data_IF_060874736417
#
_entry.id   IF_060874736417
#
_cell.length_a   1.000
_cell.length_b   1.000
_cell.length_c   1.000
_cell.angle_alpha   90.00
_cell.angle_beta   90.00
_cell.angle_gamma   90.00
#
_symmetry.space_group_name_H-M   'P 1'
#
loop_
_entity.id
_entity.type
_entity.pdbx_description
1 polymer ?
#
# COMPACT_ATOMS: atom_id res chain seq x y z
N UNK A 1 14.47 0.32 -3.49
CA UNK A 1 15.29 1.24 -2.93
C UNK A 1 14.05 2.19 -2.71
N UNK A 2 13.88 2.45 -1.06
CA UNK A 2 12.97 3.24 -0.54
C UNK A 2 12.98 4.56 0.03
N UNK A 3 12.68 5.52 -1.37
CA UNK A 3 12.96 7.03 -0.85
C UNK A 3 11.93 7.53 -0.05
N UNK A 4 12.28 7.56 1.29
CA UNK A 4 11.15 7.91 2.70
C UNK A 4 11.73 9.31 2.37
N UNK A 5 11.36 10.35 1.80
CA UNK A 5 11.43 12.04 1.19
C UNK A 5 10.86 12.22 2.89
N UNK A 6 11.51 12.63 4.01
CA UNK A 6 11.53 12.72 5.11
C UNK A 6 11.97 14.26 4.69
N UNK A 7 11.09 14.80 4.27
CA UNK A 7 10.71 16.92 4.00
C UNK A 7 9.67 17.44 4.81
N UNK A 8 9.82 16.59 6.58
CA UNK A 8 9.01 17.73 6.92
C UNK A 8 10.04 19.14 7.76
N UNK A 9 10.18 19.72 7.03
CA UNK A 9 11.12 21.07 7.37
C UNK A 9 10.21 21.93 8.53
N UNK A 10 9.56 21.52 9.70
CA UNK A 10 8.81 22.15 10.40
C UNK A 10 9.63 23.66 10.66
N UNK A 11 9.18 24.76 9.74
CA UNK A 11 9.95 25.96 9.99
C UNK A 11 9.00 26.60 11.32
N UNK A 12 9.78 26.84 12.79
CA UNK A 12 9.12 27.23 13.53
C UNK A 12 9.61 28.87 13.37
N UNK A 13 9.45 29.65 13.10
CA UNK A 13 9.67 30.81 13.17
C UNK A 13 9.05 32.00 14.32
N UNK A 14 9.66 32.30 15.01
CA UNK A 14 9.91 33.20 16.20
C UNK A 14 9.61 34.59 15.68
N UNK A 15 8.59 35.24 15.82
CA UNK A 15 8.68 36.79 16.07
C UNK A 15 9.06 37.65 14.92
N UNK A 16 9.14 37.01 13.13
CA UNK A 16 9.45 38.32 12.13
C UNK A 16 8.02 38.15 11.25
N UNK A 17 8.27 39.62 10.67
CA UNK A 17 7.13 39.61 9.58
C UNK A 17 7.31 38.83 8.52
N UNK A 18 6.59 37.82 8.47
CA UNK A 18 6.57 36.97 7.02
C UNK A 18 6.41 37.87 5.69
N UNK A 19 7.72 37.53 4.63
CA UNK A 19 7.78 38.07 3.24
C UNK A 19 6.88 38.04 2.40
N UNK A 20 6.48 38.23 1.32
CA UNK A 20 5.82 37.61 -0.01
C UNK A 20 6.49 36.40 -0.68
N UNK A 21 7.77 36.58 -0.40
CA UNK A 21 8.54 36.14 -0.96
C UNK A 21 8.14 34.35 -0.03
N UNK A 22 8.11 34.46 0.91
CA UNK A 22 8.06 33.01 2.07
C UNK A 22 6.31 32.18 1.68
N UNK A 23 5.75 33.36 1.45
CA UNK A 23 3.91 32.73 1.57
C UNK A 23 3.83 32.13 -0.23
N UNK A 24 4.47 32.70 -1.17
CA UNK A 24 4.61 32.19 -2.44
C UNK A 24 5.73 30.95 -2.30
N UNK A 25 6.43 30.71 -1.28
CA UNK A 25 6.94 29.22 -1.30
C UNK A 25 6.08 28.54 -0.32
N UNK A 26 5.37 28.64 0.41
CA UNK A 26 4.66 27.85 1.37
C UNK A 26 3.30 27.30 0.40
N UNK A 27 3.01 28.36 -0.48
CA UNK A 27 2.17 27.76 -1.34
C UNK A 27 2.91 26.99 -2.31
N UNK A 28 3.16 27.16 -2.74
CA UNK A 28 4.22 26.30 -3.37
C UNK A 28 4.75 24.68 -2.94
N UNK A 29 4.91 24.37 -1.60
CA UNK A 29 5.17 23.13 -0.95
C UNK A 29 3.80 22.65 -0.50
N UNK A 30 2.85 23.60 0.04
CA UNK A 30 1.42 22.56 0.18
C UNK A 30 0.93 22.19 -1.61
N UNK A 31 1.48 22.75 -2.44
CA UNK A 31 0.84 22.20 -3.84
C UNK A 31 2.03 20.96 -4.63
N UNK A 32 2.85 20.82 -4.05
CA UNK A 32 3.77 19.65 -3.75
C UNK A 32 3.21 18.34 -2.96
N UNK A 33 3.03 18.81 -1.99
CA UNK A 33 2.44 17.68 -1.37
C UNK A 33 1.05 17.62 -1.21
N UNK A 34 0.20 18.07 -2.27
CA UNK A 34 -1.05 17.64 -2.55
C UNK A 34 -0.75 16.71 -3.61
N UNK A 35 -0.09 17.26 -4.47
CA UNK A 35 0.60 16.20 -5.81
C UNK A 35 0.87 14.70 -5.61
N UNK A 36 2.08 15.01 -4.28
CA UNK A 36 2.46 13.48 -3.76
C UNK A 36 1.65 12.58 -3.28
N UNK A 37 0.68 12.81 -2.36
CA UNK A 37 -0.44 12.71 -1.57
C UNK A 37 -1.46 11.69 -2.77
N UNK A 38 -1.61 12.44 -3.83
CA UNK A 38 -2.57 12.04 -5.00
C UNK A 38 -1.74 10.96 -5.95
N UNK A 39 -0.02 11.03 -6.01
CA UNK A 39 0.45 9.55 -6.31
C UNK A 39 0.03 8.62 -5.23
N UNK A 40 0.23 9.12 -3.97
CA UNK A 40 0.10 7.48 -3.27
C UNK A 40 -0.92 6.93 -3.09
N UNK A 41 -1.96 8.36 -3.54
CA UNK A 41 -3.55 7.74 -3.32
C UNK A 41 -3.37 6.52 -4.69
N UNK A 42 -3.26 7.15 -5.85
CA UNK A 42 -3.05 6.14 -7.10
C UNK A 42 -2.10 4.93 -7.07
N UNK A 43 -1.33 4.62 -6.18
CA UNK A 43 -0.39 3.56 -5.81
C UNK A 43 -0.79 2.55 -4.80
N UNK A 44 -1.50 3.31 -3.92
CA UNK A 44 -2.73 2.51 -3.02
C UNK A 44 -3.52 2.22 -3.52
N UNK A 45 -3.96 2.28 -4.75
CA UNK A 45 -5.33 1.71 -5.61
C UNK A 45 -4.53 0.48 -6.48
N UNK A 46 -3.77 0.83 -6.76
CA UNK A 46 -2.85 -0.47 -7.67
C UNK A 46 -2.51 -1.58 -6.87
N UNK A 47 -2.17 -1.48 -5.81
CA UNK A 47 -1.70 -2.43 -4.65
C UNK A 47 -3.35 -2.98 -4.06
N UNK A 48 -4.19 -2.12 -3.72
CA UNK A 48 -5.22 -3.31 -3.86
C UNK A 48 -6.22 -3.88 -4.31
N UNK A 49 -5.55 -3.79 -6.24
CA UNK A 49 -5.80 -3.90 -7.59
C UNK A 49 -5.55 -5.56 -7.58
N UNK A 50 -3.35 -5.59 -7.21
CA UNK A 50 -2.73 -6.43 -7.52
C UNK A 50 -3.58 -7.55 -6.14
N UNK A 51 -3.45 -7.14 -4.98
CA UNK A 51 -3.91 -7.99 -3.85
C UNK A 51 -5.09 -8.52 -4.30
N UNK A 52 -5.97 -8.02 -5.04
CA UNK A 52 -7.13 -8.84 -5.62
C UNK A 52 -7.01 -9.61 -6.51
N UNK A 53 -5.90 -9.87 -7.43
CA UNK A 53 -5.34 -10.64 -8.35
C UNK A 53 -4.89 -11.89 -7.60
N UNK A 54 -3.91 -11.55 -6.34
CA UNK A 54 -3.65 -12.65 -5.42
C UNK A 54 -4.48 -13.57 -5.11
N UNK A 55 -5.67 -13.03 -4.72
CA UNK A 55 -6.88 -13.05 -4.01
C UNK A 55 -7.87 -14.50 -5.06
N UNK A 56 -7.39 -13.89 -6.35
CA UNK A 56 -8.35 -14.99 -7.37
C UNK A 56 -7.34 -15.77 -7.67
N UNK A 57 -6.16 -15.82 -8.01
CA UNK A 57 -4.92 -16.67 -8.16
C UNK A 57 -4.95 -18.15 -6.87
N UNK A 58 -5.21 -17.39 -5.76
CA UNK A 58 -4.96 -18.64 -4.30
C UNK A 58 -6.25 -19.30 -4.72
N UNK A 59 -7.36 -18.27 -4.71
CA UNK A 59 -8.89 -19.14 -4.96
C UNK A 59 -8.66 -20.36 -6.18
N UNK A 60 -8.27 -19.63 -7.36
CA UNK A 60 -7.98 -20.91 -8.78
C UNK A 60 -7.35 -22.35 -8.46
N UNK A 61 -6.05 -21.84 -7.34
CA UNK A 61 -4.79 -22.81 -6.98
C UNK A 61 -5.95 -24.22 -6.25
N UNK A 62 -6.70 -23.24 -5.01
CA UNK A 62 -7.21 -24.32 -4.06
C UNK A 62 -8.55 -24.99 -4.77
N UNK A 63 -8.93 -24.48 -6.18
CA UNK A 63 -10.10 -25.52 -6.59
C UNK A 63 -9.18 -26.33 -7.74
N UNK A 64 -8.35 -26.34 -7.54
CA UNK A 64 -7.18 -27.12 -8.93
C UNK A 64 -6.65 -28.50 -7.68
N UNK A 65 -6.54 -27.91 -6.52
CA UNK A 65 -5.58 -28.79 -5.67
C UNK A 65 -7.47 -29.55 -5.22
N UNK A 66 -7.86 -28.80 -5.20
CA UNK A 66 -9.50 -29.80 -4.38
C UNK A 66 -10.07 -31.10 -5.36
N UNK A 67 -9.51 -30.38 -7.20
CA UNK A 67 -9.88 -31.43 -8.24
C UNK A 67 -9.02 -32.59 -7.85
N UNK A 68 -7.45 -32.34 -7.62
CA UNK A 68 -6.67 -33.07 -7.81
C UNK A 68 -6.20 -34.50 -6.55
N UNK A 69 -7.24 -33.82 -5.35
CA UNK A 69 -7.55 -34.45 -4.01
C UNK A 69 -8.31 -35.32 -4.19
N UNK A 70 -9.57 -35.02 -5.36
CA UNK A 70 -10.89 -36.00 -5.85
C UNK A 70 -9.85 -37.22 -6.65
N UNK A 71 -9.12 -36.48 -7.72
CA UNK A 71 -8.64 -37.50 -8.27
C UNK A 71 -7.90 -38.57 -7.82
N UNK A 72 -7.27 -38.32 -6.64
CA UNK A 72 -6.38 -39.38 -5.71
C UNK A 72 -6.88 -40.33 -4.80
N UNK A 73 -8.18 -39.46 -4.84
CA UNK A 73 -9.08 -40.61 -3.71
C UNK A 73 -9.72 -41.47 -4.80
N UNK A 74 -9.70 -41.21 -6.27
CA UNK A 74 -10.51 -42.16 -7.37
C UNK A 74 -8.93 -43.40 -7.15
N UNK A 75 -7.68 -42.63 -7.86
CA UNK A 75 -6.50 -43.82 -7.90
C UNK A 75 -6.76 -44.42 -7.43
N UNK A 76 -6.84 -44.07 -5.51
CA UNK A 76 -6.24 -45.02 -4.66
C UNK A 76 -7.63 -46.39 -4.70
N UNK A 77 -9.21 -46.21 -4.96
CA UNK A 77 -9.87 -47.41 -5.22
C UNK A 77 -9.36 -47.86 -6.21
N UNK A 78 -9.08 -47.63 -7.50
CA UNK A 78 -8.64 -48.26 -8.63
C UNK A 78 -7.26 -49.10 -8.78
N UNK A 79 -6.21 -48.88 -7.37
CA UNK A 79 -5.39 -49.23 -6.88
C UNK A 79 -3.93 -49.00 -7.62
N UNK A 80 -3.88 -48.17 -8.45
CA UNK A 80 -2.85 -47.72 -8.74
C UNK A 80 -1.72 -46.46 -7.88
N UNK A 81 -1.25 -47.42 -7.60
CA UNK A 81 -0.38 -47.00 -6.38
C UNK A 81 1.31 -46.29 -7.13
N UNK A 82 1.22 -46.48 -7.86
CA UNK A 82 2.33 -45.34 -8.75
C UNK A 82 1.63 -44.08 -9.25
N UNK A 83 0.57 -44.21 -9.66
CA UNK A 83 -0.15 -42.81 -9.51
C UNK A 83 -0.48 -41.84 -8.86
N UNK A 84 -1.08 -42.47 -7.70
CA UNK A 84 -0.95 -41.95 -6.13
C UNK A 84 0.19 -41.70 -5.47
N UNK A 85 0.98 -42.08 -5.59
CA UNK A 85 2.59 -41.66 -5.07
C UNK A 85 3.36 -40.38 -5.89
N UNK A 86 2.68 -39.67 -7.19
CA UNK A 86 2.92 -38.46 -7.74
C UNK A 86 2.21 -37.78 -7.68
N UNK A 87 0.83 -38.23 -7.85
CA UNK A 87 0.09 -37.18 -7.68
C UNK A 87 -0.20 -36.57 -5.48
N UNK A 88 0.61 -37.27 -4.94
CA UNK A 88 0.44 -36.96 -3.54
C UNK A 88 1.49 -35.91 -3.48
N UNK A 89 2.57 -36.41 -4.56
CA UNK A 89 4.09 -35.47 -4.31
C UNK A 89 3.37 -33.81 -4.82
N UNK A 90 2.49 -33.86 -5.87
CA UNK A 90 2.35 -32.83 -6.88
C UNK A 90 1.53 -31.57 -5.47
N UNK A 91 0.03 -32.42 -5.23
CA UNK A 91 -0.40 -31.85 -4.29
C UNK A 91 0.40 -31.25 -3.12
N UNK A 92 1.21 -32.27 -2.54
CA UNK A 92 2.13 -31.47 -1.62
C UNK A 92 2.78 -30.38 -1.60
N UNK A 93 3.06 -30.42 -3.16
CA UNK A 93 4.01 -29.04 -3.68
C UNK A 93 2.87 -27.71 -3.82
N UNK A 94 1.67 -28.04 -4.73
CA UNK A 94 0.39 -27.53 -3.92
C UNK A 94 -0.14 -26.58 -2.98
N UNK A 95 0.11 -27.14 -2.34
CA UNK A 95 -0.16 -26.78 -1.11
C UNK A 95 0.85 -25.76 -0.45
N UNK A 96 2.60 -26.55 -0.62
CA UNK A 96 3.53 -25.12 -0.33
C UNK A 96 3.70 -24.10 -1.20
N UNK A 97 2.41 -23.72 -2.34
CA UNK A 97 2.89 -22.35 -3.14
C UNK A 97 1.91 -21.71 -2.96
N UNK A 98 0.86 -22.28 -2.38
CA UNK A 98 -0.48 -21.58 -1.93
C UNK A 98 -0.53 -21.19 -0.70
N UNK A 99 1.05 -21.35 0.06
CA UNK A 99 1.17 -21.22 1.71
C UNK A 99 2.42 -20.17 0.89
N UNK A 100 2.99 -19.92 0.18
CA UNK A 100 3.61 -18.99 0.39
C UNK A 100 2.87 -17.95 -0.46
N UNK A 101 1.80 -18.11 -1.41
CA UNK A 101 1.37 -16.67 -1.84
C UNK A 101 0.66 -16.27 -0.76
N UNK A 102 -0.39 -17.06 0.30
CA UNK A 102 -0.77 -16.21 1.24
C UNK A 102 0.06 -15.69 2.11
N UNK A 103 1.31 -15.94 2.05
CA UNK A 103 2.51 -15.18 3.00
C UNK A 103 2.67 -13.92 2.16
N UNK A 104 2.73 -13.71 0.86
CA UNK A 104 3.54 -12.97 0.11
C UNK A 104 2.51 -11.75 0.14
N UNK A 105 0.83 -12.24 0.10
CA UNK A 105 -0.33 -11.36 0.52
C UNK A 105 -0.64 -10.87 1.57
N UNK A 106 0.17 -11.71 2.15
CA UNK A 106 -0.04 -10.91 3.89
C UNK A 106 0.85 -9.65 4.35
N UNK A 107 2.41 -9.61 3.35
CA UNK A 107 3.31 -8.83 3.47
C UNK A 107 2.75 -7.66 2.63
N UNK A 108 1.86 -7.71 1.72
CA UNK A 108 1.25 -6.73 0.50
C UNK A 108 0.58 -5.98 1.02
N UNK A 109 -0.35 -6.89 2.34
CA UNK A 109 -1.49 -5.87 2.84
C UNK A 109 -0.66 -5.43 4.05
N UNK A 110 0.12 -5.61 4.84
CA UNK A 110 0.79 -4.92 5.49
C UNK A 110 1.50 -3.71 5.19
N UNK A 111 2.62 -3.72 3.55
CA UNK A 111 2.82 -2.59 3.48
C UNK A 111 2.03 -1.47 2.76
N UNK A 112 0.34 -1.85 2.16
CA UNK A 112 -0.55 -1.18 2.05
C UNK A 112 -1.07 -0.20 3.68
N UNK A 113 -1.13 -1.04 4.06
CA UNK A 113 -1.63 -0.69 5.93
C UNK A 113 -0.47 0.43 6.23
N UNK A 114 0.58 0.11 6.14
CA UNK A 114 1.63 1.21 6.06
C UNK A 114 1.40 2.52 5.43
N UNK A 115 1.16 2.40 4.16
CA UNK A 115 1.54 3.24 2.88
C UNK A 115 -0.14 4.08 3.56
N UNK A 116 -1.50 3.64 4.20
CA UNK A 116 -2.72 4.39 4.09
C UNK A 116 -2.14 5.14 5.44
N UNK A 117 -1.63 4.67 6.60
CA UNK A 117 -1.34 5.23 7.51
C UNK A 117 -0.30 6.54 7.42
N UNK A 118 1.12 6.74 6.49
CA UNK A 118 1.46 7.18 6.13
C UNK A 118 0.74 8.67 5.55
N UNK A 119 0.11 8.17 4.16
CA UNK A 119 -1.01 8.96 3.50
C UNK A 119 -1.81 9.64 4.75
N UNK A 120 -2.37 9.39 5.60
CA UNK A 120 -2.98 9.77 6.58
C UNK A 120 -2.82 10.64 7.70
N UNK A 121 -1.08 10.48 7.88
CA UNK A 121 -0.03 11.36 8.81
C UNK A 121 0.15 13.11 7.37
N UNK A 122 0.59 12.65 6.45
CA UNK A 122 0.84 13.43 5.17
C UNK A 122 -0.66 14.76 5.15
N UNK A 123 -1.50 14.21 4.82
CA UNK A 123 -3.01 14.47 5.07
C UNK A 123 -3.43 15.70 6.15
N UNK A 124 -2.99 15.31 7.35
CA UNK A 124 -2.70 16.14 8.70
C UNK A 124 -2.01 17.09 8.45
N UNK A 125 -1.03 16.81 8.28
CA UNK A 125 0.36 17.87 7.83
C UNK A 125 0.08 19.09 7.15
N UNK A 126 -0.34 18.27 5.38
CA UNK A 126 -1.29 19.41 4.88
C UNK A 126 -2.02 20.54 5.23
N UNK A 127 -3.20 19.73 5.96
CA UNK A 127 -4.12 20.52 6.40
C UNK A 127 -3.44 21.51 7.60
N UNK A 128 -2.73 21.21 8.58
CA UNK A 128 -1.88 22.49 9.26
C UNK A 128 -1.18 23.50 8.69
N UNK A 129 0.03 23.39 7.67
CA UNK A 129 0.46 23.95 6.41
C UNK A 129 -0.88 24.53 5.86
N UNK A 130 -1.50 24.37 5.78
CA UNK A 130 -2.98 25.02 5.34
C UNK A 130 -3.43 26.28 5.71
N UNK A 131 -3.45 25.55 7.34
CA UNK A 131 -4.24 26.57 8.61
C UNK A 131 -2.79 27.65 8.97
N UNK A 132 -2.44 27.86 8.71
CA UNK A 132 -0.45 28.28 8.98
C UNK A 132 -0.43 29.25 7.48
N UNK A 133 -0.45 28.99 6.53
CA UNK A 133 -0.35 30.13 5.80
C UNK A 133 -1.51 30.13 5.69
N UNK A 134 -2.58 30.77 5.48
CA UNK A 134 -4.20 31.10 5.97
C UNK A 134 -3.68 31.90 6.93
N UNK A 135 -3.47 32.18 8.60
CA UNK A 135 -3.28 32.94 9.40
C UNK A 135 -1.60 33.48 8.74
N UNK A 136 -0.70 33.35 8.28
CA UNK A 136 0.01 34.32 7.65
C UNK A 136 -0.64 35.49 6.59
N UNK A 137 -1.12 34.75 5.83
CA UNK A 137 -1.62 35.72 4.44
C UNK A 137 -2.69 36.78 5.19
N UNK A 138 -3.46 36.36 6.21
CA UNK A 138 -4.56 37.35 6.81
C UNK A 138 -3.52 38.11 7.99
N UNK A 139 -2.22 37.67 8.52
CA UNK A 139 -1.68 38.50 9.36
C UNK A 139 -0.44 39.78 8.43
N UNK A 140 -0.29 39.17 6.99
CA UNK A 140 -0.05 40.27 6.16
C UNK A 140 -0.84 41.28 5.74
N UNK A 141 -1.88 40.97 6.00
CA UNK A 141 -3.62 41.96 5.07
C UNK A 141 -3.72 42.63 6.15
N UNK A 142 -3.30 42.78 7.59
CA UNK A 142 -4.03 43.15 8.37
C UNK A 142 -2.73 44.70 9.07
N UNK A 143 -1.47 43.85 8.91
CA UNK A 143 -0.19 44.87 8.71
C UNK A 143 0.17 45.48 8.18
N UNK A 144 -0.88 46.22 7.40
CA UNK A 144 -0.73 47.05 6.36
C UNK A 144 -1.74 47.66 6.43
#
# INVERSE_FOLDING_TARGET
MKRTLLLGLALVFVGTTMTAQEVKQDVREVRKDKKEIGKDARDIRQDRREIGQDNREIRSDKRELAKDVRQLRQEKREGDKAGVTRQMRDIKQDKIDIAKDKRERRRDVRELKGDKKEMGSDRRELRQDRKELRRDVIRKKSGK
#
